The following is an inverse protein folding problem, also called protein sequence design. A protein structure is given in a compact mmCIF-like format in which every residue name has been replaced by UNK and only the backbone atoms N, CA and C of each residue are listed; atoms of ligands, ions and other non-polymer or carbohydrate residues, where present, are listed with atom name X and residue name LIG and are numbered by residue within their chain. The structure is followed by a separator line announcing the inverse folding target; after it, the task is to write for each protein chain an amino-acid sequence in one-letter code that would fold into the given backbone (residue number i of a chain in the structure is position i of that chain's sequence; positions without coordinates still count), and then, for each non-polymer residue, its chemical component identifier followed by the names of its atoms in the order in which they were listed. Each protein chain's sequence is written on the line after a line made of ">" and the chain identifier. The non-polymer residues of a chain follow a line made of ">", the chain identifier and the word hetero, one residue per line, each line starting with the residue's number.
data_IF_075710208265
#
_entry.id   IF_075710208265
#
_cell.length_a   1.000
_cell.length_b   1.000
_cell.length_c   1.000
_cell.angle_alpha   90.00
_cell.angle_beta   90.00
_cell.angle_gamma   90.00
#
_symmetry.space_group_name_H-M   'P 1'
#
loop_
_entity.id
_entity.type
_entity.pdbx_description
1 polymer ?
#
# COMPACT_ATOMS: atom_id res chain seq x y z
N UNK A 1 -8.71 17.40 -6.52
CA UNK A 1 -7.32 17.13 -6.58
C UNK A 1 -6.99 16.47 -7.55
N UNK A 2 -6.11 17.45 -8.79
CA UNK A 2 -5.70 16.26 -9.74
C UNK A 2 -4.49 15.63 -9.84
N UNK A 3 -4.33 14.79 -9.55
CA UNK A 3 -2.90 13.72 -10.24
C UNK A 3 -2.29 14.56 -11.36
N UNK A 4 -2.11 14.75 -11.86
CA UNK A 4 -1.69 15.52 -13.16
C UNK A 4 -0.03 15.35 -13.14
N UNK A 5 0.99 15.18 -12.17
CA UNK A 5 2.29 15.48 -12.46
C UNK A 5 2.85 14.72 -11.38
N UNK A 6 3.35 13.27 -11.53
CA UNK A 6 4.88 12.25 -10.97
C UNK A 6 5.50 13.22 -10.30
N UNK A 7 5.70 14.45 -10.25
CA UNK A 7 6.87 15.49 -9.86
C UNK A 7 6.96 15.37 -8.41
N UNK A 8 5.88 14.92 -7.68
CA UNK A 8 5.88 15.19 -6.07
C UNK A 8 6.66 14.12 -5.70
N UNK A 9 7.52 13.50 -5.99
CA UNK A 9 7.76 12.04 -5.74
C UNK A 9 9.65 12.23 -6.13
N UNK A 10 10.43 11.81 -5.40
CA UNK A 10 11.60 11.85 -5.74
C UNK A 10 12.23 10.99 -7.18
N UNK A 11 12.88 11.91 -7.69
CA UNK A 11 13.65 11.22 -9.06
C UNK A 11 13.75 9.57 -8.62
N UNK A 12 14.75 9.72 -7.76
CA UNK A 12 15.62 8.30 -7.18
C UNK A 12 14.25 7.17 -7.25
N UNK A 13 13.00 7.47 -6.08
CA UNK A 13 12.25 6.65 -5.62
C UNK A 13 11.23 6.30 -7.04
N UNK A 14 11.02 7.20 -8.30
CA UNK A 14 10.54 7.21 -9.62
C UNK A 14 11.76 5.73 -10.19
N UNK A 15 13.02 5.93 -10.06
CA UNK A 15 14.05 4.92 -10.79
C UNK A 15 13.99 3.74 -10.62
N UNK A 16 13.79 3.79 -9.25
CA UNK A 16 13.60 2.01 -8.74
C UNK A 16 12.34 1.96 -9.23
N UNK A 17 10.91 1.94 -8.96
CA UNK A 17 9.66 1.10 -9.01
C UNK A 17 9.67 1.50 -10.83
N UNK A 18 10.90 1.60 -11.61
CA UNK A 18 11.06 2.00 -12.76
C UNK A 18 11.72 0.49 -13.14
N UNK A 19 12.97 0.87 -12.40
CA UNK A 19 14.15 -0.16 -12.56
C UNK A 19 13.73 -1.83 -12.63
N UNK A 20 14.47 -2.33 -13.51
CA UNK A 20 13.98 -3.58 -14.24
C UNK A 20 14.44 -4.58 -13.19
N UNK A 21 15.06 -5.12 -12.22
CA UNK A 21 15.31 -5.87 -11.47
C UNK A 21 14.36 -6.55 -10.68
N UNK A 22 13.37 -5.26 -10.29
CA UNK A 22 11.34 -5.86 -10.01
C UNK A 22 11.39 -6.10 -11.02
N UNK A 23 11.43 -6.15 -12.21
CA UNK A 23 10.31 -6.46 -13.51
C UNK A 23 10.84 -7.68 -13.78
N UNK A 24 12.27 -7.99 -14.18
CA UNK A 24 12.95 -8.56 -14.40
C UNK A 24 13.44 -9.68 -13.60
N UNK A 25 13.13 -9.75 -12.04
CA UNK A 25 13.28 -10.73 -11.19
C UNK A 25 12.22 -11.77 -11.36
N UNK A 26 12.89 -12.83 -11.38
CA UNK A 26 11.43 -14.19 -11.53
C UNK A 26 10.91 -14.73 -10.70
N UNK A 27 11.29 -14.04 -9.49
CA UNK A 27 11.05 -14.14 -8.09
C UNK A 27 9.26 -13.90 -7.93
N UNK A 28 8.52 -14.04 -6.41
CA UNK A 28 7.50 -13.81 -6.64
C UNK A 28 7.05 -12.31 -6.65
N UNK A 29 5.33 -12.23 -6.76
CA UNK A 29 4.78 -10.72 -6.92
C UNK A 29 5.47 -9.43 -6.20
N UNK A 30 5.50 -10.26 -4.43
CA UNK A 30 6.08 -9.89 -3.20
C UNK A 30 6.98 -9.37 -3.66
N UNK A 31 8.01 -9.99 -3.32
CA UNK A 31 9.53 -10.42 -4.11
C UNK A 31 10.11 -9.32 -5.28
N UNK A 32 9.26 -8.81 -6.08
CA UNK A 32 9.35 -7.96 -7.40
C UNK A 32 9.11 -6.04 -6.88
N UNK A 33 8.47 -6.14 -5.60
CA UNK A 33 8.09 -4.88 -5.56
C UNK A 33 8.93 -4.33 -3.96
N UNK A 34 8.93 -5.33 -3.15
CA UNK A 34 9.72 -5.62 -1.44
C UNK A 34 10.87 -4.61 -2.03
N UNK A 35 12.04 -4.70 -2.39
CA UNK A 35 12.62 -3.40 -2.13
C UNK A 35 12.36 -1.85 -2.70
N UNK A 36 11.67 -1.69 -3.28
CA UNK A 36 10.52 -0.65 -4.07
C UNK A 36 9.67 -0.03 -2.89
N UNK A 37 8.95 -0.48 -2.01
CA UNK A 37 7.70 -0.11 -1.27
C UNK A 37 8.46 0.02 0.00
N UNK A 38 9.33 -0.76 0.45
CA UNK A 38 10.74 -0.59 1.22
C UNK A 38 11.11 0.48 1.51
N UNK A 39 11.44 1.18 0.22
CA UNK A 39 12.47 2.24 -0.17
C UNK A 39 11.44 3.82 0.22
N UNK A 40 10.05 3.44 -0.45
CA UNK A 40 9.01 4.19 -0.44
C UNK A 40 8.89 4.26 1.56
N UNK A 41 8.61 3.41 1.93
CA UNK A 41 8.09 3.45 3.15
C UNK A 41 9.39 4.08 4.45
N UNK A 42 10.46 3.88 3.92
CA UNK A 42 11.95 4.43 4.46
C UNK A 42 11.88 6.17 4.53
N UNK A 43 11.31 6.49 2.95
CA UNK A 43 11.23 7.47 3.11
C UNK A 43 10.39 8.48 3.57
N UNK A 44 9.03 7.80 3.52
CA UNK A 44 7.87 9.05 4.06
C UNK A 44 7.93 8.22 5.93
N UNK A 45 8.80 7.74 6.20
CA UNK A 45 8.47 7.64 7.41
C UNK A 45 9.99 7.39 8.58
N UNK A 46 11.11 7.49 7.47
CA UNK A 46 12.10 7.99 8.16
C UNK A 46 12.54 6.46 8.10
N UNK A 47 13.93 6.37 8.88
CA UNK A 47 15.06 5.54 9.34
C UNK A 47 14.79 4.98 11.16
N UNK A 48 13.65 5.97 11.47
CA UNK A 48 13.94 5.96 13.46
C UNK A 48 13.06 4.95 13.49
N UNK A 49 12.58 4.77 14.90
CA UNK A 49 12.10 3.42 15.72
C UNK A 49 10.82 4.54 16.28
N UNK A 50 9.92 5.31 15.41
CA UNK A 50 8.81 5.85 15.71
C UNK A 50 7.37 5.26 15.38
N UNK A 51 7.73 4.25 14.03
CA UNK A 51 7.01 3.96 13.16
C UNK A 51 7.72 2.11 13.04
N UNK A 52 6.50 1.51 12.75
CA UNK A 52 6.29 0.16 12.38
C UNK A 52 5.80 -0.13 11.29
N UNK A 53 6.03 -1.17 10.67
CA UNK A 53 5.53 -1.66 9.63
C UNK A 53 5.34 -3.16 9.38
N UNK A 54 4.24 -3.28 9.77
CA UNK A 54 3.24 -4.58 9.46
C UNK A 54 2.73 -5.29 8.28
N UNK A 55 3.09 -6.52 8.32
CA UNK A 55 2.37 -7.08 6.96
C UNK A 55 1.32 -7.43 7.92
N UNK A 56 -0.44 -7.58 7.36
CA UNK A 56 -1.46 -7.32 7.39
C UNK A 56 -2.25 -8.66 6.25
N UNK A 57 -3.13 -9.31 6.68
CA UNK A 57 -3.83 -10.12 6.16
C UNK A 57 -4.80 -9.29 6.15
N UNK A 58 -5.48 -8.60 4.24
CA UNK A 58 -6.35 -8.39 3.67
C UNK A 58 -7.62 -8.35 4.23
N UNK A 59 -8.63 -7.44 4.94
CA UNK A 59 -9.93 -7.41 4.99
C UNK A 59 -10.63 -8.74 4.10
N UNK A 60 -11.18 -9.94 5.09
CA UNK A 60 -11.69 -10.56 4.36
C UNK A 60 -12.91 -10.16 3.14
N UNK A 61 -12.71 -11.06 2.22
CA UNK A 61 -13.93 -11.39 1.16
C UNK A 61 -14.93 -10.59 0.92
N UNK A 62 -14.93 -9.53 0.04
CA UNK A 62 -16.34 -9.17 -1.00
C UNK A 62 -15.81 -9.25 -2.77
N UNK A 63 -14.18 -9.48 -2.71
CA UNK A 63 -14.01 -9.86 -4.32
C UNK A 63 -13.27 -10.97 -4.69
N UNK A 64 -14.03 -12.18 -4.60
CA UNK A 64 -13.73 -13.54 -4.44
C UNK A 64 -13.50 -13.57 -6.65
N UNK A 65 -13.17 -12.79 -7.17
CA UNK A 65 -13.51 -13.36 -8.61
C UNK A 65 -11.85 -13.07 -8.95
N UNK A 66 -11.31 -12.07 -8.12
CA UNK A 66 -9.56 -12.79 -8.76
C UNK A 66 -8.75 -12.52 -7.59
N UNK A 67 -7.75 -13.77 -7.92
CA UNK A 67 -6.75 -13.97 -7.06
C UNK A 67 -5.65 -13.02 -7.38
N UNK A 68 -5.93 -12.06 -6.88
CA UNK A 68 -5.03 -10.56 -7.06
C UNK A 68 -4.29 -10.71 -5.67
N UNK A 69 -2.80 -11.51 -6.20
CA UNK A 69 -1.63 -10.95 -5.40
C UNK A 69 -1.61 -9.68 -5.21
N UNK A 70 -2.04 -9.58 -3.59
CA UNK A 70 -1.93 -8.17 -2.91
C UNK A 70 -1.05 -8.03 -1.98
N UNK A 71 -0.18 -7.60 -1.62
CA UNK A 71 0.63 -7.40 -0.32
C UNK A 71 -0.01 -5.70 -0.09
N UNK A 72 -0.61 -6.63 1.60
CA UNK A 72 -0.84 -5.66 2.36
C UNK A 72 -0.07 -5.17 3.77
N UNK A 73 0.16 -3.41 3.59
CA UNK A 73 1.19 -3.39 5.18
C UNK A 73 0.38 -2.23 5.49
N UNK A 74 0.28 -2.43 7.18
CA UNK A 74 -0.10 -1.29 8.15
C UNK A 74 1.29 -0.35 8.66
N UNK A 75 1.56 0.92 8.67
CA UNK A 75 2.32 1.37 9.34
C UNK A 75 1.64 2.20 10.93
N UNK A 76 1.78 1.64 11.70
CA UNK A 76 1.74 1.74 13.09
C UNK A 76 2.64 3.34 13.95
N UNK A 77 2.21 3.77 14.24
CA UNK A 77 2.81 4.95 14.93
C UNK A 77 2.78 4.27 16.33
N UNK A 78 4.01 4.38 16.90
CA UNK A 78 4.51 3.48 18.10
C UNK A 78 3.89 3.85 19.23
N UNK A 79 3.89 5.45 19.19
CA UNK A 79 3.54 6.04 20.68
C UNK A 79 1.91 6.09 20.71
N UNK A 80 1.51 6.35 19.75
CA UNK A 80 0.11 6.07 19.66
C UNK A 80 -0.72 4.92 19.77
N UNK A 81 -0.09 3.69 19.31
CA UNK A 81 -0.51 2.51 18.61
C UNK A 81 -1.76 2.41 17.77
N UNK A 82 -1.61 3.29 16.71
CA UNK A 82 -2.41 3.37 15.86
C UNK A 82 -2.24 3.36 14.39
N UNK A 83 -2.95 2.83 13.37
CA UNK A 83 -2.22 2.74 11.89
C UNK A 83 -2.65 4.37 11.37
N UNK A 84 -1.62 4.92 10.93
CA UNK A 84 -1.17 5.78 10.12
C UNK A 84 -1.19 6.10 8.99
N UNK A 85 -0.84 4.53 8.14
CA UNK A 85 -0.89 4.50 6.33
C UNK A 85 -1.11 2.84 6.15
N UNK A 86 -1.36 3.41 5.09
CA UNK A 86 -1.75 1.92 4.67
C UNK A 86 -0.93 1.62 3.18
N UNK A 87 -0.61 0.46 2.63
CA UNK A 87 -0.03 0.01 1.45
C UNK A 87 -0.73 -1.31 1.46
N UNK A 88 -1.34 -1.22 -0.48
CA UNK A 88 -1.69 -2.35 -1.00
C UNK A 88 -0.56 -2.57 -2.44
N UNK A 89 -0.58 -3.01 -2.66
CA UNK A 89 0.62 -3.33 -3.86
C UNK A 89 -0.29 -4.59 -5.30
N UNK A 90 -0.81 -4.39 -6.11
CA UNK A 90 -1.21 -5.23 -6.98
C UNK A 90 -0.48 -5.11 -7.79
N UNK A 91 -1.08 -6.63 -9.21
CA UNK A 91 -0.03 -6.39 -10.54
C UNK A 91 -0.05 -5.29 -11.09
N UNK A 92 0.91 -5.34 -12.05
CA UNK A 92 0.75 -4.28 -13.16
C UNK A 92 -0.29 -4.38 -13.76
N UNK A 93 -0.98 -5.40 -14.33
CA UNK A 93 -1.67 -5.55 -15.08
C UNK A 93 -3.06 -5.01 -14.92
N UNK A 94 -2.94 -4.54 -13.64
CA UNK A 94 -4.37 -3.62 -12.91
C UNK A 94 -4.24 -1.85 -13.27
N UNK A 95 -2.84 -1.71 -13.83
CA UNK A 95 -2.76 0.15 -14.16
C UNK A 95 -3.26 0.06 -15.52
N UNK A 96 -3.46 -1.03 -16.42
CA UNK A 96 -3.45 -1.40 -17.90
C UNK A 96 -5.30 -0.96 -18.00
N UNK A 97 -6.02 -1.32 -16.99
CA UNK A 97 -7.38 -1.90 -16.84
C UNK A 97 -8.06 -0.12 -16.30
N UNK A 98 -8.55 0.54 -16.75
CA UNK A 98 -8.98 1.75 -16.01
C UNK A 98 -10.19 1.08 -15.08
N UNK A 99 -11.07 -0.30 -15.44
CA UNK A 99 -11.95 -0.17 -13.96
C UNK A 99 -11.23 -0.54 -13.00
N UNK A 100 -10.34 -1.23 -13.31
CA UNK A 100 -9.49 -1.71 -11.81
C UNK A 100 -8.74 -1.22 -11.32
N UNK A 101 -8.46 0.22 -11.97
CA UNK A 101 -7.52 1.54 -11.01
C UNK A 101 -9.08 2.16 -10.12
N UNK A 102 -10.15 2.41 -10.79
CA UNK A 102 -11.43 2.99 -9.79
C UNK A 102 -11.63 1.88 -8.95
N UNK A 103 -11.70 0.60 -9.02
CA UNK A 103 -11.74 -0.22 -8.19
C UNK A 103 -10.33 -0.25 -7.14
N UNK A 104 -9.30 -0.46 -6.95
CA UNK A 104 -8.50 -0.48 -6.26
C UNK A 104 -8.42 1.25 -5.13
N UNK A 105 -9.04 2.44 -6.19
CA UNK A 105 -9.55 3.70 -5.78
C UNK A 105 -10.41 3.69 -4.43
N UNK A 106 -11.77 2.72 -5.11
CA UNK A 106 -12.79 2.45 -3.98
C UNK A 106 -12.41 1.44 -3.30
N UNK A 107 -11.64 0.37 -2.95
CA UNK A 107 -11.06 -0.59 -2.36
C UNK A 107 -10.29 0.37 -1.06
N UNK A 108 -9.31 1.53 -1.44
CA UNK A 108 -8.20 2.13 -0.62
C UNK A 108 -9.21 3.14 0.57
N UNK A 109 -10.27 3.60 0.19
CA UNK A 109 -10.96 4.60 0.74
C UNK A 109 -11.99 3.23 1.52
N UNK A 110 -12.40 2.29 1.16
CA UNK A 110 -13.17 1.41 2.68
C UNK A 110 -12.26 0.84 3.48
N UNK A 111 -11.27 0.41 2.98
CA UNK A 111 -10.31 0.06 4.17
C UNK A 111 -9.24 1.04 5.01
N UNK A 112 -9.38 2.04 4.42
CA UNK A 112 -9.29 3.24 5.31
C UNK A 112 -10.34 3.82 6.54
N UNK A 113 -11.43 3.64 6.01
CA UNK A 113 -12.65 3.92 6.43
C UNK A 113 -12.90 2.80 8.20
N UNK A 114 -12.13 1.45 7.33
CA UNK A 114 -12.26 0.31 8.32
C UNK A 114 -10.88 0.27 9.79
N UNK A 115 -9.74 1.24 9.48
CA UNK A 115 -8.88 1.36 10.06
C UNK A 115 -9.37 2.53 10.57
N UNK A 116 -10.25 3.34 10.48
CA UNK A 116 -10.07 4.23 11.95
C UNK A 116 -10.80 3.77 13.21
N UNK A 117 -10.72 4.35 14.29
CA UNK A 117 -11.32 3.70 15.20
C UNK A 117 -12.89 4.31 15.25
N UNK A 118 -13.34 3.07 15.55
CA UNK A 118 -15.10 3.50 15.55
C UNK A 118 -15.29 4.68 16.51
N UNK A 119 -16.22 5.68 16.88
CA UNK A 119 -15.87 6.43 17.25
C UNK A 119 -16.90 5.76 18.75
N UNK A 120 -16.29 5.34 19.81
CA UNK A 120 -16.29 4.84 21.00
C UNK A 120 -18.05 4.32 21.29
N UNK A 121 -18.18 3.34 20.56
CA UNK A 121 -19.77 3.20 21.24
C UNK A 121 -19.19 2.85 22.74
N UNK A 122 -19.51 4.03 23.48
CA UNK A 122 -19.76 3.95 24.66
C UNK A 122 -20.63 3.16 25.39
N UNK A 123 -20.49 1.65 25.43
CA UNK A 123 -21.13 0.73 25.85
C UNK A 123 -21.56 1.12 27.27
N UNK A 124 -22.61 1.01 27.83
CA UNK A 124 -23.49 1.15 29.34
C UNK A 124 -23.36 0.01 29.84
#
# INVERSE_FOLDING_TARGET
>A
MSFDTDASWPVGLLRIFKFDIARTSHGSFENRYYGAYTKMLMYCFGEGFDFVVAPQAPPTDKSRDTVDFTVYLIVFDVAQQRPVFLIEVKDDAHNLIPIKRKAADKQMREHYDELLPHPLAIRP
#
